data_IF_044882326806
#
_entry.id   IF_044882326806
#
_cell.length_a   1.000
_cell.length_b   1.000
_cell.length_c   1.000
_cell.angle_alpha   90.00
_cell.angle_beta   90.00
_cell.angle_gamma   90.00
#
_symmetry.space_group_name_H-M   'P 1'
#
loop_
_entity.id
_entity.type
_entity.pdbx_description
1 polymer ?
#
# COMPACT_ATOMS: atom_id res chain seq x y z
N UNK A 1 -42.98 -42.89 18.89
CA UNK A 1 -41.77 -43.19 18.60
C UNK A 1 -41.56 -41.48 18.50
N UNK A 2 -40.84 -40.66 19.02
CA UNK A 2 -40.73 -39.09 18.95
C UNK A 2 -38.83 -39.43 18.82
N UNK A 3 -38.40 -38.71 17.32
CA UNK A 3 -37.05 -38.71 17.40
C UNK A 3 -36.72 -36.89 17.06
N UNK A 4 -36.19 -36.42 18.50
CA UNK A 4 -35.60 -35.51 18.83
C UNK A 4 -34.60 -35.39 18.18
N UNK A 5 -34.50 -34.18 16.68
CA UNK A 5 -33.13 -33.79 16.08
C UNK A 5 -32.42 -32.70 16.99
N UNK A 6 -31.56 -32.89 17.63
CA UNK A 6 -30.43 -31.77 17.89
C UNK A 6 -29.62 -31.80 17.20
N UNK A 7 -30.01 -30.11 16.21
CA UNK A 7 -28.76 -29.57 15.84
C UNK A 7 -28.14 -28.74 16.39
N UNK A 8 -26.67 -29.73 16.53
CA UNK A 8 -25.32 -29.01 17.07
C UNK A 8 -25.13 -28.19 16.17
N UNK A 9 -24.66 -26.65 16.43
CA UNK A 9 -24.28 -25.63 15.75
C UNK A 9 -22.50 -25.35 16.40
N UNK A 10 -22.04 -26.15 15.18
CA UNK A 10 -20.52 -25.79 15.57
C UNK A 10 -20.09 -24.31 15.27
N UNK A 11 -19.83 -23.81 16.00
CA UNK A 11 -18.90 -22.99 15.38
C UNK A 11 -17.76 -22.89 15.19
N UNK A 12 -17.16 -23.04 13.72
CA UNK A 12 -15.84 -23.14 12.79
C UNK A 12 -15.33 -21.85 13.50
N UNK A 13 -14.21 -21.62 14.44
CA UNK A 13 -13.16 -20.65 14.72
C UNK A 13 -12.40 -20.48 13.45
N UNK A 14 -12.64 -19.11 12.70
CA UNK A 14 -11.57 -19.03 11.63
C UNK A 14 -10.45 -18.29 12.18
N UNK A 15 -9.09 -19.30 12.29
CA UNK A 15 -8.14 -18.25 12.99
C UNK A 15 -8.27 -17.26 12.11
N UNK A 16 -8.09 -16.26 12.41
CA UNK A 16 -7.29 -14.66 11.85
C UNK A 16 -6.09 -14.35 12.29
N UNK A 17 -4.93 -14.59 10.75
CA UNK A 17 -3.67 -14.84 10.92
C UNK A 17 -3.56 -12.83 10.96
N UNK A 18 -3.19 -12.92 12.17
CA UNK A 18 -2.59 -11.37 12.30
C UNK A 18 -0.78 -11.66 12.42
N UNK A 19 -0.05 -10.63 11.56
CA UNK A 19 1.28 -10.92 11.05
C UNK A 19 2.06 -9.42 11.19
N UNK A 20 3.05 -9.94 12.05
CA UNK A 20 4.21 -8.45 12.34
C UNK A 20 4.62 -7.99 10.73
N UNK A 21 4.61 -6.51 10.86
CA UNK A 21 4.76 -5.93 9.48
C UNK A 21 5.62 -4.70 10.05
N UNK A 22 6.73 -4.29 9.25
CA UNK A 22 7.52 -3.43 9.11
C UNK A 22 7.01 -2.14 8.46
N UNK A 23 7.22 -1.24 9.00
CA UNK A 23 7.09 -0.03 7.96
C UNK A 23 8.51 0.53 7.85
N UNK A 24 9.21 1.08 6.30
CA UNK A 24 9.92 1.65 6.18
C UNK A 24 10.17 2.50 6.92
N UNK A 25 11.31 2.40 8.08
CA UNK A 25 11.88 3.53 8.58
C UNK A 25 10.86 4.06 9.92
N UNK A 26 10.48 2.74 10.28
CA UNK A 26 9.16 3.04 11.29
C UNK A 26 9.37 1.56 12.32
N UNK A 27 8.76 1.42 13.09
CA UNK A 27 8.28 0.43 14.13
C UNK A 27 7.33 -0.79 13.06
N UNK A 28 7.59 -1.93 14.13
CA UNK A 28 6.62 -3.02 13.30
C UNK A 28 5.69 -3.32 14.02
N UNK A 29 3.84 -3.49 13.39
CA UNK A 29 3.08 -3.03 13.75
C UNK A 29 1.91 -4.61 13.06
N UNK A 30 0.98 -5.10 14.10
CA UNK A 30 -0.04 -5.71 14.20
C UNK A 30 -0.59 -5.93 12.91
N UNK A 31 -0.75 -6.25 11.41
CA UNK A 31 -1.36 -6.64 10.57
C UNK A 31 -2.47 -7.83 10.24
N UNK A 32 -3.69 -7.52 10.46
CA UNK A 32 -4.67 -8.39 9.88
C UNK A 32 -4.66 -9.17 8.78
N UNK A 33 -4.64 -10.19 8.23
CA UNK A 33 -4.45 -10.75 6.69
C UNK A 33 -2.89 -10.88 5.79
N UNK A 34 -3.78 -11.06 4.37
CA UNK A 34 -2.19 -11.02 3.75
C UNK A 34 -1.33 -9.85 3.61
N UNK A 35 -0.15 -9.62 3.97
CA UNK A 35 0.80 -8.58 4.43
C UNK A 35 1.53 -8.06 3.06
N UNK A 36 1.72 -6.79 2.72
CA UNK A 36 2.63 -6.27 1.57
C UNK A 36 3.93 -7.22 1.70
N UNK A 37 4.44 -7.89 0.94
CA UNK A 37 5.35 -8.50 0.91
C UNK A 37 5.77 -9.20 -0.74
N UNK A 38 6.82 -9.94 -0.49
CA UNK A 38 7.39 -10.55 -1.85
C UNK A 38 8.07 -9.58 -2.78
N UNK A 39 8.86 -10.15 -3.84
CA UNK A 39 10.10 -9.41 -5.01
C UNK A 39 8.73 -9.29 -5.74
N UNK A 40 8.45 -9.87 -6.06
CA UNK A 40 7.60 -10.86 -7.58
C UNK A 40 6.90 -9.08 -8.57
N UNK A 41 6.17 -9.40 -9.78
CA UNK A 41 5.66 -7.98 -10.03
C UNK A 41 4.50 -7.51 -9.36
N UNK A 42 3.75 -8.68 -8.69
CA UNK A 42 2.90 -8.81 -8.00
C UNK A 42 2.59 -9.25 -6.66
N UNK A 43 2.61 -8.19 -5.30
CA UNK A 43 2.90 -8.66 -3.90
C UNK A 43 2.08 -10.03 -3.17
N UNK A 44 2.61 -10.53 -2.83
CA UNK A 44 1.77 -11.83 -1.92
C UNK A 44 0.67 -11.37 -1.00
N UNK A 45 0.95 -9.80 -0.51
CA UNK A 45 -0.60 -9.55 -0.13
C UNK A 45 -0.62 -7.66 -0.31
N UNK A 46 -1.74 -7.66 0.46
CA UNK A 46 -1.85 -5.65 -0.02
C UNK A 46 -2.00 -5.03 1.30
N UNK A 47 -1.98 -5.99 2.71
CA UNK A 47 -2.40 -5.40 3.73
C UNK A 47 -1.19 -4.57 4.56
N UNK A 48 -1.59 -3.63 4.70
CA UNK A 48 -0.30 -2.59 5.40
C UNK A 48 -1.09 -2.15 6.76
N UNK A 49 -0.40 -1.57 8.06
CA UNK A 49 -0.61 -0.60 9.06
C UNK A 49 -1.90 0.29 8.60
N UNK A 50 -3.38 0.48 9.48
CA UNK A 50 -3.91 1.40 9.22
C UNK A 50 -3.91 2.16 10.16
N UNK A 51 -4.32 3.87 9.94
CA UNK A 51 -4.34 4.78 11.25
C UNK A 51 -4.89 4.27 12.52
N UNK A 52 -4.11 4.40 13.64
CA UNK A 52 -4.37 3.83 15.21
C UNK A 52 -3.90 2.37 14.68
N UNK A 53 -3.59 2.03 14.35
CA UNK A 53 -2.89 0.52 14.65
C UNK A 53 -1.32 0.44 15.65
N UNK A 54 -1.46 0.07 16.63
CA UNK A 54 -0.39 0.09 17.68
C UNK A 54 0.72 -1.15 17.37
N UNK A 55 2.01 -0.47 17.23
CA UNK A 55 3.13 -1.44 17.30
C UNK A 55 3.40 -2.13 18.65
N UNK A 56 3.95 -3.25 17.76
CA UNK A 56 4.09 -5.04 18.55
C UNK A 56 5.96 -4.45 18.88
N UNK A 57 6.57 -4.37 18.21
CA UNK A 57 8.22 -4.18 17.90
C UNK A 57 8.84 -2.89 17.64
N UNK A 58 9.95 -2.82 17.74
CA UNK A 58 10.83 -1.96 17.08
C UNK A 58 10.55 -0.46 17.56
N UNK A 59 9.45 -0.16 18.47
CA UNK A 59 9.12 1.45 18.72
C UNK A 59 10.14 2.34 19.53
N UNK A 60 10.78 3.08 18.73
CA UNK A 60 11.52 4.13 19.46
C UNK A 60 11.22 5.92 19.50
N UNK A 61 11.56 6.04 20.70
CA UNK A 61 11.12 7.42 20.94
C UNK A 61 11.79 8.53 19.35
N UNK A 62 12.54 8.15 18.54
CA UNK A 62 12.91 8.98 17.65
C UNK A 62 11.89 8.82 16.54
N UNK A 63 10.88 7.64 16.25
CA UNK A 63 10.29 7.47 15.38
C UNK A 63 8.84 8.21 15.27
N UNK A 64 8.93 8.60 13.50
CA UNK A 64 7.64 9.95 13.61
C UNK A 64 5.98 9.23 13.93
N UNK A 65 5.99 7.94 14.36
CA UNK A 65 5.05 7.05 14.80
C UNK A 65 5.10 7.20 16.15
N UNK A 66 5.97 8.03 16.89
CA UNK A 66 6.01 7.82 18.67
C UNK A 66 4.86 8.84 19.22
N UNK A 67 3.94 8.22 20.03
CA UNK A 67 3.02 9.24 20.66
C UNK A 67 2.56 8.67 22.00
N UNK A 68 3.27 9.78 22.84
CA UNK A 68 2.59 9.38 24.21
C UNK A 68 3.46 7.91 24.99
N UNK A 69 4.38 7.62 24.75
CA UNK A 69 5.09 6.43 24.91
C UNK A 69 4.92 5.38 24.20
N UNK A 70 4.08 5.37 23.20
CA UNK A 70 3.91 3.76 22.50
C UNK A 70 3.99 4.18 20.99
N UNK A 71 3.83 4.12 19.76
CA UNK A 71 3.98 4.24 18.63
C UNK A 71 2.84 3.50 17.98
N UNK A 72 2.24 4.35 17.29
CA UNK A 72 0.80 4.63 16.50
C UNK A 72 1.15 5.27 15.62
N UNK A 73 0.58 3.97 14.32
CA UNK A 73 0.43 4.41 12.62
C UNK A 73 -0.62 5.64 13.04
N UNK A 74 0.58 6.79 12.23
CA UNK A 74 0.07 7.83 12.47
C UNK A 74 -1.21 8.27 11.03
N UNK A 75 -0.64 7.55 10.21
CA UNK A 75 -2.08 7.58 9.09
C UNK A 75 -1.92 5.80 8.44
N UNK A 76 -2.54 5.86 7.21
CA UNK A 76 -2.90 4.54 6.58
C UNK A 76 -1.30 4.32 5.64
N UNK A 77 -0.63 3.36 5.85
CA UNK A 77 0.97 2.90 5.50
C UNK A 77 0.05 2.27 3.86
N UNK A 78 0.79 2.62 3.16
CA UNK A 78 1.05 2.32 1.38
C UNK A 78 0.92 0.84 1.20
N UNK A 79 1.44 -0.09 0.66
CA UNK A 79 2.09 -1.01 -0.01
C UNK A 79 2.18 -0.99 -1.28
N UNK A 80 3.64 -0.88 -1.38
CA UNK A 80 4.71 -0.05 -2.16
C UNK A 80 5.67 -1.14 -3.07
N UNK A 81 6.44 -1.02 -4.20
CA UNK A 81 7.87 -1.31 -4.03
C UNK A 81 8.88 -0.37 -4.02
N UNK A 82 9.35 -0.87 -2.86
CA UNK A 82 10.77 -0.44 -2.58
C UNK A 82 11.88 -0.42 -2.97
N UNK A 83 12.93 0.40 -3.11
CA UNK A 83 13.87 -0.03 -3.85
C UNK A 83 15.15 -0.99 -3.89
N UNK A 84 14.84 -1.75 -2.88
CA UNK A 84 15.12 -2.71 -2.96
C UNK A 84 14.85 -3.75 -3.69
N UNK A 85 13.66 -3.71 -4.17
CA UNK A 85 12.98 -5.00 -5.10
C UNK A 85 11.75 -5.25 -4.72
N UNK A 86 11.88 -5.56 -3.11
CA UNK A 86 11.11 -6.09 -2.69
C UNK A 86 9.68 -5.12 -2.74
N UNK A 87 8.27 -5.63 -2.09
CA UNK A 87 7.12 -5.04 -1.72
C UNK A 87 7.16 -4.97 -0.04
N UNK A 88 6.55 -3.49 0.26
CA UNK A 88 6.76 -3.49 1.76
C UNK A 88 5.78 -2.28 2.16
N UNK A 89 5.63 -1.62 3.07
CA UNK A 89 4.77 -0.63 3.69
C UNK A 89 5.76 0.37 4.02
N UNK A 90 4.80 1.49 3.68
CA UNK A 90 5.42 2.86 3.84
C UNK A 90 4.62 4.02 3.90
N UNK A 91 4.96 5.43 4.54
CA UNK A 91 4.00 6.10 5.18
C UNK A 91 3.96 6.83 4.03
N UNK A 92 2.74 7.35 3.11
CA UNK A 92 2.59 8.27 2.04
C UNK A 92 3.54 9.74 2.33
N UNK A 93 4.24 9.99 1.05
CA UNK A 93 4.90 11.86 1.33
C UNK A 93 3.85 12.71 2.23
N UNK A 94 4.39 13.36 2.86
CA UNK A 94 3.58 14.55 3.59
C UNK A 94 3.06 13.88 4.74
N UNK A 95 2.60 12.51 5.18
CA UNK A 95 2.35 11.88 6.32
C UNK A 95 3.85 12.17 7.12
N UNK A 96 4.30 13.90 7.49
CA UNK A 96 4.87 14.07 8.82
C UNK A 96 3.51 13.84 9.62
N UNK A 97 4.11 13.70 11.02
CA UNK A 97 3.24 13.38 12.41
C UNK A 97 2.90 15.28 11.99
N UNK A 98 1.78 15.61 11.97
CA UNK A 98 0.81 16.65 12.40
C UNK A 98 0.16 16.88 14.15
N UNK A 99 0.47 17.67 14.59
CA UNK A 99 -0.49 17.70 15.83
C UNK A 99 -1.82 16.95 15.76
N UNK A 100 -2.53 15.88 16.44
CA UNK A 100 -3.84 14.95 16.02
C UNK A 100 -4.96 15.33 15.21
N UNK A 101 -4.92 15.04 13.96
CA UNK A 101 -5.33 15.70 13.18
C UNK A 101 -6.82 15.04 12.96
N UNK A 102 -7.67 15.50 13.23
CA UNK A 102 -9.12 15.44 13.70
C UNK A 102 -9.91 14.88 12.55
N UNK A 103 -10.42 13.43 12.77
CA UNK A 103 -11.10 12.80 11.43
C UNK A 103 -11.67 13.75 10.09
N UNK A 104 -10.83 13.83 9.20
CA UNK A 104 -11.71 14.30 8.13
C UNK A 104 -11.79 12.62 7.19
N UNK A 105 -12.51 11.92 7.13
CA UNK A 105 -12.49 10.43 5.94
C UNK A 105 -12.57 10.99 5.06
N UNK A 106 -11.48 10.33 4.30
CA UNK A 106 -11.47 10.42 2.93
C UNK A 106 -12.84 9.45 1.86
N UNK A 107 -13.56 10.18 1.11
CA UNK A 107 -14.55 9.07 0.81
C UNK A 107 -13.96 7.91 -0.53
N UNK A 108 -14.36 6.61 0.10
CA UNK A 108 -14.36 5.59 -0.38
C UNK A 108 -13.88 5.73 -2.43
N UNK A 109 -13.07 5.13 -2.72
CA UNK A 109 -13.34 5.23 -4.54
C UNK A 109 -14.53 4.49 -4.81
N UNK A 110 -15.88 5.21 -5.01
CA UNK A 110 -16.61 4.08 -5.90
C UNK A 110 -16.66 4.43 -7.70
N UNK A 111 -16.18 2.47 -8.14
CA UNK A 111 -15.76 2.11 -8.71
C UNK A 111 -17.38 2.62 -10.17
N UNK A 112 -17.06 3.40 -11.10
CA UNK A 112 -17.42 3.90 -11.93
C UNK A 112 -16.43 3.44 -13.53
N UNK A 113 -16.53 2.90 -14.03
CA UNK A 113 -15.94 2.44 -15.30
C UNK A 113 -16.93 3.55 -16.74
N UNK A 114 -16.28 3.75 -17.78
CA UNK A 114 -16.38 4.61 -19.06
C UNK A 114 -17.37 5.23 -19.65
N UNK A 115 -17.64 6.53 -20.04
CA UNK A 115 -18.03 7.27 -21.72
C UNK A 115 -16.91 8.03 -21.69
N UNK A 116 -16.92 7.63 -23.27
CA UNK A 116 -16.54 9.09 -24.02
C UNK A 116 -17.48 10.05 -24.39
N UNK A 117 -17.26 11.61 -24.83
CA UNK A 117 -17.92 12.63 -26.00
C UNK A 117 -17.01 13.53 -26.14
N UNK A 118 -16.49 13.95 -27.29
CA UNK A 118 -16.22 15.10 -27.64
C UNK A 118 -16.15 16.69 -27.23
N UNK A 119 -15.47 17.60 -27.18
CA UNK A 119 -14.69 18.42 -27.54
C UNK A 119 -14.10 19.01 -28.94
N UNK A 120 -14.81 19.01 -29.94
CA UNK A 120 -14.15 19.14 -31.39
C UNK A 120 -14.48 20.72 -31.73
N UNK A 121 -13.30 21.43 -31.68
CA UNK A 121 -13.16 22.20 -32.88
C UNK A 121 -11.47 22.90 -32.84
N UNK A 122 -10.13 22.31 -33.47
CA UNK A 122 -10.20 23.11 -34.59
C UNK A 122 -10.36 24.40 -34.50
N UNK A 123 -8.53 25.06 -35.02
CA UNK A 123 -8.20 25.08 -36.72
C UNK A 123 -6.80 25.44 -36.67
N UNK A 124 -6.53 24.91 -37.27
CA UNK A 124 -4.88 24.82 -38.69
C UNK A 124 -3.91 26.25 -38.20
N UNK A 125 -2.64 26.21 -38.22
CA UNK A 125 -1.67 25.48 -38.82
C UNK A 125 -0.28 25.82 -38.70
N UNK A 126 0.98 25.17 -38.66
CA UNK A 126 1.75 24.01 -39.86
C UNK A 126 3.22 23.51 -39.27
N UNK A 127 3.46 23.01 -40.20
CA UNK A 127 4.90 22.93 -40.26
C UNK A 127 5.31 21.80 -39.92
N UNK A 128 5.47 20.44 -40.78
CA UNK A 128 6.30 18.80 -40.67
C UNK A 128 8.26 18.96 -40.36
N UNK A 129 8.29 18.57 -39.21
CA UNK A 129 9.82 17.89 -39.67
C UNK A 129 10.26 16.68 -38.77
N UNK A 130 9.99 15.64 -39.62
CA UNK A 130 10.45 14.35 -38.44
C UNK A 130 12.13 14.19 -38.26
N UNK A 131 12.71 13.71 -37.05
CA UNK A 131 13.99 13.40 -37.25
C UNK A 131 14.04 11.93 -36.72
N UNK A 132 13.93 10.98 -36.82
CA UNK A 132 14.50 9.16 -36.81
C UNK A 132 16.23 9.53 -36.67
N UNK A 133 16.76 9.19 -35.37
CA UNK A 133 18.01 8.87 -35.35
C UNK A 133 17.99 8.05 -34.08
N UNK A 134 18.39 6.43 -35.04
CA UNK A 134 18.79 5.24 -34.17
C UNK A 134 20.20 5.60 -34.07
N UNK A 135 21.41 5.25 -32.74
CA UNK A 135 22.41 4.86 -33.02
C UNK A 135 22.73 4.20 -31.86
N UNK A 136 23.45 2.75 -31.94
CA UNK A 136 24.49 2.29 -31.00
C UNK A 136 25.51 1.46 -32.19
N UNK A 137 26.40 0.58 -31.11
CA UNK A 137 27.02 1.12 -30.23
C UNK A 137 28.64 1.69 -30.52
N UNK A 138 29.26 0.89 -29.79
CA UNK A 138 30.69 0.19 -29.79
C UNK A 138 31.07 -0.84 -29.01
N UNK A 139 31.65 -2.27 -29.44
CA UNK A 139 32.34 -3.13 -28.81
C UNK A 139 33.52 -2.60 -28.25
N UNK A 140 34.51 -2.82 -27.13
CA UNK A 140 35.84 -2.64 -26.96
C UNK A 140 36.10 -4.00 -26.18
N UNK A 141 37.23 -4.60 -26.33
CA UNK A 141 37.97 -6.16 -25.84
C UNK A 141 39.06 -6.21 -25.49
N UNK A 142 39.25 -6.54 -23.89
CA UNK A 142 40.82 -7.10 -23.52
C UNK A 142 41.60 -5.96 -23.26
N UNK A 143 42.66 -6.12 -22.47
CA UNK A 143 43.78 -7.07 -22.34
C UNK A 143 43.44 -8.30 -21.77
#
# INVERSE_FOLDING_TARGET
MRATILLALVAIAVAQSTLPVSVVGDATYKVFGPICSGAGAIPAGNKCPIKGDEAIESCLPSLPSFANGKCVAPVDAVCQKIPSGAWGCVWPSGAKPGPPAVTTAFPRPTTLAPNSTNSTNATKTNGTRSNDTITAPPTTKKP
#
